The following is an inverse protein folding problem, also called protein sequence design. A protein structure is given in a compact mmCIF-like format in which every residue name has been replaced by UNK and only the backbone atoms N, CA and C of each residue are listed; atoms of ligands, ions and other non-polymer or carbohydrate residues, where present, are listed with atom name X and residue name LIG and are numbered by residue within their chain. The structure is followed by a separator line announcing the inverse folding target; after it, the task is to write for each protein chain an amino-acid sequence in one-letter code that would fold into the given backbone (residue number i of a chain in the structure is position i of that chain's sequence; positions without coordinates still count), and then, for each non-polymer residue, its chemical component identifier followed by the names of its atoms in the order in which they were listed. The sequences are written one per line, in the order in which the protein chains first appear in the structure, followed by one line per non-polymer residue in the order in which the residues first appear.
data_IF_481565731861
#
_entry.id   IF_481565731861
#
_cell.length_a   1.000
_cell.length_b   1.000
_cell.length_c   1.000
_cell.angle_alpha   90.00
_cell.angle_beta   90.00
_cell.angle_gamma   90.00
#
_symmetry.space_group_name_H-M   'P 1'
#
loop_
_entity.id
_entity.type
_entity.pdbx_description
1 polymer ?
#
# COMPACT_ATOMS: atom_id res chain seq x y z
N UNK A 1 -32.50 -16.82 -7.72
CA UNK A 1 -32.65 -15.64 -7.16
C UNK A 1 -31.70 -15.18 -5.78
N UNK A 2 -31.88 -16.27 -5.04
CA UNK A 2 -30.48 -15.69 -3.98
C UNK A 2 -29.09 -15.99 -4.67
N UNK A 3 -28.61 -16.60 -5.27
CA UNK A 3 -27.36 -16.55 -6.09
C UNK A 3 -26.80 -15.28 -6.61
N UNK A 4 -28.05 -14.98 -7.60
CA UNK A 4 -27.73 -13.48 -8.19
C UNK A 4 -27.57 -11.86 -7.22
N UNK A 5 -28.47 -12.26 -6.02
CA UNK A 5 -28.78 -11.25 -5.02
C UNK A 5 -27.13 -11.22 -4.22
N UNK A 6 -26.67 -12.73 -3.78
CA UNK A 6 -25.35 -12.76 -3.31
C UNK A 6 -24.42 -12.09 -3.83
N UNK A 7 -24.21 -12.05 -5.35
CA UNK A 7 -23.15 -11.19 -6.27
C UNK A 7 -23.19 -9.98 -6.41
N UNK A 8 -24.74 -9.62 -6.14
CA UNK A 8 -25.07 -7.85 -5.99
C UNK A 8 -24.48 -7.33 -4.66
N UNK A 9 -24.74 -7.93 -3.42
CA UNK A 9 -24.31 -7.54 -2.41
C UNK A 9 -22.29 -7.43 -2.22
N UNK A 10 -22.00 -8.95 -2.74
CA UNK A 10 -20.48 -8.63 -3.09
C UNK A 10 -19.74 -7.42 -3.70
N UNK A 11 -20.55 -7.02 -4.91
CA UNK A 11 -20.33 -5.96 -5.25
C UNK A 11 -20.46 -4.63 -4.81
N UNK A 12 -21.44 -4.43 -4.10
CA UNK A 12 -21.64 -2.98 -3.11
C UNK A 12 -21.12 -3.34 -1.89
N UNK A 13 -20.72 -4.60 -1.08
CA UNK A 13 -19.94 -4.60 0.23
C UNK A 13 -18.51 -3.81 0.09
N UNK A 14 -17.72 -3.79 -0.84
CA UNK A 14 -16.25 -3.28 -0.68
C UNK A 14 -16.46 -1.44 -1.63
N UNK A 15 -17.62 -0.99 -1.79
CA UNK A 15 -18.04 0.20 -2.06
C UNK A 15 -18.40 1.00 -1.30
N UNK A 16 -18.62 1.01 0.13
CA UNK A 16 -18.74 1.98 0.65
C UNK A 16 -17.15 1.83 1.97
N UNK A 17 -16.17 0.79 2.14
CA UNK A 17 -15.12 0.99 2.40
C UNK A 17 -14.32 1.82 1.89
N UNK A 18 -14.31 1.47 0.74
CA UNK A 18 -13.80 2.58 -0.50
C UNK A 18 -13.87 3.94 -0.51
N UNK A 19 -14.99 4.16 -0.16
CA UNK A 19 -15.17 5.64 -0.18
C UNK A 19 -15.30 6.31 0.84
N UNK A 20 -15.17 5.37 2.13
CA UNK A 20 -14.18 6.10 3.03
C UNK A 20 -12.80 6.44 3.21
N UNK A 21 -12.24 5.65 2.28
CA UNK A 21 -11.20 5.02 2.60
C UNK A 21 -10.66 6.78 1.47
N UNK A 22 -11.28 6.83 0.40
CA UNK A 22 -10.95 8.02 -0.05
C UNK A 22 -11.38 8.98 0.20
N UNK A 23 -12.28 9.59 1.39
CA UNK A 23 -12.60 10.61 2.08
C UNK A 23 -11.62 10.95 3.03
N UNK A 24 -10.96 9.99 3.50
CA UNK A 24 -10.13 9.95 4.54
C UNK A 24 -8.74 10.45 4.01
N UNK A 25 -8.08 10.15 2.84
CA UNK A 25 -7.46 10.30 2.37
C UNK A 25 -7.12 11.65 1.36
N UNK A 26 -8.62 12.26 1.48
CA UNK A 26 -8.47 13.42 0.29
C UNK A 26 -8.44 14.04 1.77
N UNK A 27 -8.98 14.42 2.82
CA UNK A 27 -8.92 15.26 4.11
C UNK A 27 -7.68 15.44 4.45
N UNK A 28 -6.81 14.32 4.30
CA UNK A 28 -5.22 14.55 4.59
C UNK A 28 -4.59 15.50 3.92
N UNK A 29 -4.81 14.84 2.72
CA UNK A 29 -4.19 15.93 1.52
C UNK A 29 -4.43 16.86 1.71
N UNK A 30 -5.97 17.30 1.60
CA UNK A 30 -6.70 18.61 2.01
C UNK A 30 -5.85 19.87 3.03
N UNK A 31 -6.01 18.92 4.42
CA UNK A 31 -4.96 19.76 5.17
C UNK A 31 -3.63 19.34 5.38
N UNK A 32 -3.10 18.94 4.45
CA UNK A 32 -1.43 19.09 4.44
C UNK A 32 -1.23 20.19 3.72
N UNK A 33 -2.10 20.53 2.47
CA UNK A 33 -2.15 21.36 1.13
C UNK A 33 -2.80 23.05 1.85
N UNK A 34 -3.47 23.14 2.43
CA UNK A 34 -4.20 24.19 3.08
C UNK A 34 -2.86 24.94 4.19
N UNK A 35 -1.81 24.04 4.93
CA UNK A 35 -1.14 24.62 5.63
C UNK A 35 0.55 24.85 5.29
N UNK A 36 0.54 24.00 4.16
CA UNK A 36 1.93 23.87 3.14
C UNK A 36 1.85 24.99 2.40
N UNK A 37 0.60 25.22 2.26
CA UNK A 37 0.50 26.62 0.68
C UNK A 37 -0.74 27.48 1.74
N UNK A 38 -0.44 28.65 2.64
CA UNK A 38 -1.17 29.45 3.45
C UNK A 38 -1.68 30.53 2.43
N UNK A 39 -2.97 30.91 1.71
CA UNK A 39 -3.37 32.02 1.09
C UNK A 39 -3.07 33.55 1.98
N UNK A 40 -2.83 33.37 2.83
CA UNK A 40 -2.36 35.07 3.22
C UNK A 40 -1.05 35.13 3.99
N UNK A 41 0.12 35.46 3.59
CA UNK A 41 1.32 35.82 4.39
C UNK A 41 0.99 37.02 5.88
N UNK A 42 1.97 36.30 7.33
CA UNK A 42 1.80 37.43 8.03
C UNK A 42 2.17 38.46 7.78
N UNK A 43 1.77 39.76 8.32
CA UNK A 43 1.83 41.14 7.89
C UNK A 43 3.22 41.32 8.65
N UNK A 44 4.11 41.47 7.43
CA UNK A 44 5.37 42.62 7.62
C UNK A 44 6.05 41.97 6.77
N UNK A 45 6.63 40.69 5.60
CA UNK A 45 7.41 40.09 5.17
C UNK A 45 7.19 40.39 3.51
N UNK A 46 7.88 40.90 2.99
CA UNK A 46 7.42 41.23 1.65
C UNK A 46 7.77 40.33 0.78
N UNK A 47 6.81 39.84 -0.13
CA UNK A 47 6.84 38.90 -1.17
C UNK A 47 7.95 38.49 -2.06
N UNK A 48 8.59 37.80 -1.96
CA UNK A 48 9.78 37.24 -2.82
C UNK A 48 9.03 37.04 -4.32
N UNK A 49 10.02 37.66 -5.40
CA UNK A 49 9.31 37.83 -6.71
C UNK A 49 8.76 36.72 -7.05
N UNK A 50 8.40 35.72 -6.51
CA UNK A 50 7.81 34.62 -7.39
C UNK A 50 6.34 34.65 -6.67
N UNK A 51 6.25 35.59 -5.51
CA UNK A 51 4.76 35.43 -4.59
C UNK A 51 4.37 34.20 -3.52
N UNK A 52 5.92 33.75 -3.43
CA UNK A 52 5.55 32.82 -1.79
C UNK A 52 5.61 33.49 -0.74
N UNK A 53 5.04 33.04 0.01
CA UNK A 53 5.02 33.54 1.42
C UNK A 53 6.54 32.50 2.07
N UNK A 54 7.45 33.49 2.85
CA UNK A 54 8.51 32.54 3.59
C UNK A 54 7.30 31.67 4.86
N UNK A 55 7.98 30.52 4.70
CA UNK A 55 6.86 29.05 4.81
C UNK A 55 6.74 29.10 5.41
N UNK A 56 5.22 28.48 6.00
CA UNK A 56 4.81 28.08 7.61
C UNK A 56 3.74 28.42 8.61
N UNK A 57 2.87 28.00 9.57
CA UNK A 57 1.91 28.71 10.17
C UNK A 57 3.44 29.12 11.52
N UNK A 58 3.45 30.08 12.02
CA UNK A 58 4.33 30.89 13.05
C UNK A 58 3.82 30.06 14.31
N UNK A 59 4.17 28.72 14.75
CA UNK A 59 3.64 28.33 15.75
C UNK A 59 5.50 28.15 16.85
N UNK A 60 6.03 29.80 16.65
CA UNK A 60 6.89 29.33 18.04
C UNK A 60 8.52 28.38 17.84
N UNK A 61 8.68 27.59 16.80
CA UNK A 61 9.69 27.18 16.09
C UNK A 61 10.15 27.13 14.51
N UNK A 62 11.05 26.65 14.26
CA UNK A 62 11.88 27.41 12.58
C UNK A 62 10.78 27.04 11.72
N UNK A 63 10.57 27.94 10.65
CA UNK A 63 10.27 27.40 9.65
C UNK A 63 9.95 26.28 8.86
N UNK A 64 8.77 25.43 9.30
CA UNK A 64 8.82 24.22 8.24
C UNK A 64 8.65 24.38 6.94
N UNK A 65 9.81 23.94 6.38
CA UNK A 65 10.11 24.01 5.06
C UNK A 65 9.19 22.94 4.48
N UNK A 66 8.56 22.96 3.09
CA UNK A 66 7.46 22.31 2.56
C UNK A 66 7.83 21.09 1.83
N UNK A 67 9.22 21.36 1.65
CA UNK A 67 9.70 20.02 1.27
C UNK A 67 10.24 18.71 2.35
N UNK A 68 10.29 19.23 3.80
CA UNK A 68 10.32 18.38 4.66
C UNK A 68 9.47 17.47 5.44
N UNK A 69 7.81 17.53 4.48
CA UNK A 69 6.80 17.30 5.08
C UNK A 69 7.12 15.42 5.48
N UNK A 70 7.06 14.83 6.87
CA UNK A 70 7.39 13.64 6.94
C UNK A 70 6.03 12.97 7.99
N UNK A 71 6.19 12.03 8.10
CA UNK A 71 5.25 11.11 8.87
C UNK A 71 5.41 11.51 10.26
N UNK A 72 6.49 11.84 10.29
CA UNK A 72 6.71 12.42 12.41
C UNK A 72 6.79 13.88 12.77
N UNK A 73 6.45 14.82 11.48
CA UNK A 73 6.41 16.11 11.47
C UNK A 73 4.47 16.64 11.08
N UNK A 74 4.45 15.77 10.57
CA UNK A 74 2.61 15.80 9.53
C UNK A 74 1.65 16.46 10.90
N UNK A 75 1.80 15.66 12.28
CA UNK A 75 0.78 16.52 13.12
C UNK A 75 1.09 17.79 13.70
N UNK A 76 2.10 18.60 13.39
CA UNK A 76 2.14 19.66 13.87
C UNK A 76 1.55 21.09 12.82
N UNK A 77 0.87 20.09 11.60
CA UNK A 77 -0.01 20.88 10.49
C UNK A 77 -1.60 20.98 11.11
N UNK A 78 -1.49 20.23 12.06
CA UNK A 78 -3.21 20.09 12.48
C UNK A 78 -3.38 21.78 13.52
N UNK A 79 -4.52 22.20 13.24
CA UNK A 79 -5.26 23.19 13.87
C UNK A 79 -5.64 23.35 15.17
N UNK A 80 -5.22 22.26 15.72
CA UNK A 80 -5.55 21.78 17.44
C UNK A 80 -4.35 22.48 18.41
N UNK A 81 -3.36 22.74 17.82
CA UNK A 81 -2.37 23.28 18.38
C UNK A 81 -1.18 21.43 18.89
N UNK A 82 0.07 22.08 18.73
CA UNK A 82 0.96 20.76 18.99
C UNK A 82 0.39 20.11 19.81
N UNK A 83 -0.01 19.57 21.05
CA UNK A 83 -0.56 18.53 21.71
C UNK A 83 -1.62 17.87 21.41
N UNK A 84 -2.71 18.70 20.82
CA UNK A 84 -4.70 18.09 20.44
C UNK A 84 -4.02 17.19 19.24
N UNK A 85 -3.27 18.05 18.30
CA UNK A 85 -2.80 17.43 16.70
C UNK A 85 -2.06 16.28 16.92
N UNK A 86 -0.76 16.05 17.47
CA UNK A 86 0.06 15.17 17.54
C UNK A 86 -0.61 14.05 18.74
N UNK A 87 -1.42 14.17 19.17
CA UNK A 87 -2.02 13.14 20.17
C UNK A 87 -3.23 12.50 18.50
N UNK A 88 -3.97 12.80 18.31
CA UNK A 88 -4.89 12.39 17.06
C UNK A 88 -4.50 11.43 16.15
N UNK A 89 -2.96 12.67 15.72
CA UNK A 89 -2.68 11.41 14.28
C UNK A 89 -1.70 10.36 14.85
N UNK A 90 -1.22 10.29 16.30
CA UNK A 90 -0.65 8.76 16.76
C UNK A 90 -1.76 8.30 17.05
N UNK A 91 -2.82 8.53 17.65
CA UNK A 91 -4.13 7.55 17.92
C UNK A 91 -4.22 6.88 16.42
N UNK A 92 -4.53 8.01 15.33
CA UNK A 92 -5.19 7.23 13.86
C UNK A 92 -3.97 6.65 13.19
N UNK A 93 -2.56 6.60 13.82
CA UNK A 93 -1.38 6.17 13.25
C UNK A 93 -1.69 4.53 14.01
N UNK A 94 -1.66 4.16 15.19
CA UNK A 94 -2.29 3.43 15.43
C UNK A 94 -3.22 2.45 15.22
N UNK A 95 -4.40 2.93 14.83
CA UNK A 95 -5.71 2.81 14.40
C UNK A 95 -5.11 1.71 12.97
N UNK A 96 -4.49 2.48 11.94
CA UNK A 96 -4.19 1.99 10.85
C UNK A 96 -3.44 0.68 10.69
N UNK A 97 -2.36 0.72 11.76
CA UNK A 97 -1.50 -0.07 12.22
C UNK A 97 -2.26 -1.47 12.66
N UNK A 98 -3.14 -1.48 13.47
CA UNK A 98 -3.71 -2.48 13.72
C UNK A 98 -4.95 -3.38 12.09
N UNK A 99 -5.61 -2.20 11.51
CA UNK A 99 -5.80 -2.69 10.37
C UNK A 99 -5.29 -3.27 9.27
N UNK A 100 -3.85 -2.83 9.26
CA UNK A 100 -3.33 -3.43 8.40
C UNK A 100 -2.76 -5.20 8.86
N UNK A 101 -2.72 -4.68 10.21
CA UNK A 101 -2.05 -5.94 10.86
C UNK A 101 -3.28 -7.52 11.06
N UNK A 102 -4.58 -6.90 11.03
CA UNK A 102 -5.83 -8.28 10.45
C UNK A 102 -5.58 -8.45 9.10
N UNK A 103 -5.64 -7.36 8.10
CA UNK A 103 -6.09 -7.53 6.53
C UNK A 103 -4.69 -8.41 6.45
N UNK A 104 -3.76 -8.30 6.91
CA UNK A 104 -2.09 -9.33 6.75
C UNK A 104 -2.45 -11.03 7.34
N UNK A 105 -2.77 -11.00 8.23
CA UNK A 105 -3.27 -12.10 8.98
C UNK A 105 -4.59 -13.02 7.86
N UNK A 106 -5.50 -12.05 7.90
CA UNK A 106 -6.69 -13.22 7.04
C UNK A 106 -5.48 -13.30 5.48
N UNK A 107 -5.64 -12.35 4.81
CA UNK A 107 -5.06 -12.17 3.38
C UNK A 107 -4.38 -13.16 3.05
N UNK A 108 -3.37 -13.27 3.98
CA UNK A 108 -1.83 -14.20 4.25
C UNK A 108 -2.66 -15.88 4.47
N UNK A 109 -3.85 -16.00 5.43
CA UNK A 109 -4.20 -17.80 5.40
C UNK A 109 -4.94 -17.76 4.47
N UNK A 110 -5.21 -16.93 3.25
CA UNK A 110 -5.80 -17.67 2.08
C UNK A 110 -4.12 -18.39 1.10
N UNK A 111 -3.41 -17.11 0.85
CA UNK A 111 -1.87 -17.32 0.15
C UNK A 111 -1.17 -18.57 0.69
N UNK A 112 -1.23 -18.85 2.25
CA UNK A 112 -0.19 -20.19 2.83
C UNK A 112 -1.33 -21.20 2.90
N UNK A 113 -2.51 -21.09 2.67
CA UNK A 113 -3.37 -22.12 2.35
C UNK A 113 -3.82 -23.09 0.79
N UNK A 114 -3.15 -21.61 0.31
CA UNK A 114 -3.41 -21.70 -1.59
C UNK A 114 -2.31 -22.22 -2.23
N UNK A 115 -0.88 -21.52 -2.09
CA UNK A 115 0.33 -21.90 -2.11
C UNK A 115 1.29 -22.87 -1.79
N UNK A 116 1.04 -23.04 -0.22
CA UNK A 116 2.15 -24.05 0.66
C UNK A 116 1.71 -24.98 1.00
N UNK A 117 0.01 -25.33 1.22
CA UNK A 117 -0.51 -26.22 1.90
C UNK A 117 -0.07 -26.25 3.37
N UNK A 118 0.05 -25.43 4.62
CA UNK A 118 0.36 -25.05 5.74
C UNK A 118 -0.43 -24.76 6.65
N UNK A 119 -0.77 -26.04 7.25
CA UNK A 119 -1.70 -25.59 8.31
C UNK A 119 -1.60 -25.31 9.80
N UNK A 120 -0.81 -24.03 9.36
CA UNK A 120 -0.59 -23.25 10.92
C UNK A 120 -1.73 -22.21 11.74
N UNK A 121 -1.95 -22.44 12.39
CA UNK A 121 -2.62 -21.61 14.06
C UNK A 121 -2.74 -20.72 13.60
N UNK A 122 -3.86 -19.42 13.29
CA UNK A 122 -3.78 -18.17 13.34
C UNK A 122 -3.01 -17.53 13.93
N UNK A 123 -2.36 -17.61 15.62
CA UNK A 123 -2.16 -17.06 16.25
C UNK A 123 -0.53 -17.18 16.01
N UNK A 124 0.18 -18.25 15.77
CA UNK A 124 1.52 -18.54 15.34
C UNK A 124 2.07 -17.53 14.02
N UNK A 125 0.71 -17.99 12.98
CA UNK A 125 0.84 -16.86 11.87
C UNK A 125 1.33 -15.90 12.24
N UNK A 126 -0.14 -14.93 13.10
CA UNK A 126 0.36 -13.29 13.48
C UNK A 126 1.32 -13.28 13.99
N UNK A 127 1.97 -13.74 14.69
CA UNK A 127 3.58 -13.23 15.43
C UNK A 127 4.40 -13.60 14.83
N UNK A 128 4.73 -14.70 13.97
CA UNK A 128 5.39 -14.89 12.94
C UNK A 128 5.64 -13.96 11.90
N UNK A 129 4.48 -13.31 11.75
CA UNK A 129 4.41 -12.17 10.17
C UNK A 129 4.80 -11.18 11.40
N UNK A 130 4.37 -10.68 12.37
CA UNK A 130 4.16 -9.46 13.05
C UNK A 130 6.30 -9.59 13.64
N UNK A 131 6.74 -10.43 13.96
CA UNK A 131 8.24 -10.52 14.19
C UNK A 131 9.08 -10.23 12.88
N UNK A 132 8.74 -10.82 11.54
CA UNK A 132 9.17 -10.58 10.54
C UNK A 132 9.29 -9.40 9.56
N UNK A 133 7.83 -8.56 10.26
CA UNK A 133 7.53 -6.97 9.96
C UNK A 133 8.44 -5.70 10.81
N UNK A 134 7.94 -6.56 11.94
CA UNK A 134 9.00 -5.67 13.01
C UNK A 134 10.73 -5.28 12.97
N UNK A 135 10.66 -6.64 12.79
CA UNK A 135 12.37 -6.59 13.00
C UNK A 135 13.04 -5.51 11.79
N UNK A 136 12.95 -5.95 10.73
CA UNK A 136 13.73 -4.98 10.06
C UNK A 136 13.30 -3.51 10.28
N UNK A 137 12.23 -3.05 10.85
CA UNK A 137 12.01 -1.56 11.38
C UNK A 137 12.86 -1.13 12.59
N UNK A 138 13.01 -2.24 13.44
CA UNK A 138 13.06 -2.07 14.68
C UNK A 138 15.10 -1.88 14.56
N UNK A 139 15.33 -2.67 13.56
CA UNK A 139 16.95 -2.64 13.15
C UNK A 139 17.49 -1.48 12.74
N UNK A 140 16.57 -0.72 11.79
CA UNK A 140 16.61 0.22 11.56
C UNK A 140 16.55 1.73 12.22
N UNK A 141 15.80 1.76 12.82
CA UNK A 141 15.35 2.70 13.98
C UNK A 141 16.55 2.64 15.01
N UNK A 142 16.93 1.47 15.54
CA UNK A 142 18.10 1.55 16.59
C UNK A 142 19.55 1.67 15.88
N UNK A 143 19.54 1.57 14.13
CA UNK A 143 21.39 2.14 13.90
C UNK A 143 20.99 3.59 13.37
N UNK A 144 19.92 3.99 12.97
CA UNK A 144 20.04 5.35 12.59
C UNK A 144 19.39 6.20 13.26
N UNK A 145 19.90 7.28 13.66
CA UNK A 145 19.14 8.57 14.22
C UNK A 145 18.69 9.75 13.19
N UNK A 146 18.76 9.76 12.15
CA UNK A 146 17.94 10.53 11.55
C UNK A 146 16.99 10.38 10.76
N UNK A 147 16.30 11.80 10.60
CA UNK A 147 14.73 11.29 10.07
C UNK A 147 14.65 10.69 8.68
N UNK A 148 15.42 11.41 7.80
CA UNK A 148 15.85 11.34 6.35
C UNK A 148 15.73 10.01 6.14
N UNK A 149 16.46 9.45 6.96
CA UNK A 149 17.18 7.97 6.58
C UNK A 149 15.63 6.75 6.97
N UNK A 150 14.51 7.34 7.99
CA UNK A 150 13.38 6.66 8.15
C UNK A 150 12.32 6.81 6.96
N UNK A 151 12.46 8.31 6.32
CA UNK A 151 11.41 8.68 5.45
C UNK A 151 11.94 7.81 3.63
N UNK A 152 13.35 7.95 3.89
CA UNK A 152 13.70 6.62 2.77
C UNK A 152 13.69 5.26 2.70
N UNK A 153 13.71 4.69 3.96
CA UNK A 153 13.06 3.37 4.21
C UNK A 153 11.98 3.07 3.51
N UNK A 154 10.57 4.21 4.42
CA UNK A 154 9.11 4.10 4.18
C UNK A 154 9.23 4.16 2.03
N UNK A 155 10.01 5.46 1.72
CA UNK A 155 9.93 5.42 0.33
C UNK A 155 10.01 4.18 -0.45
N UNK A 156 11.13 3.09 -0.08
CA UNK A 156 11.22 1.84 -0.74
C UNK A 156 10.18 0.68 -0.78
N UNK A 157 9.99 1.04 0.78
CA UNK A 157 8.79 0.22 1.05
C UNK A 157 7.38 0.32 -0.03
N UNK A 158 7.18 1.48 -0.10
CA UNK A 158 6.30 2.17 -0.84
C UNK A 158 6.79 1.63 -2.58
N UNK A 159 7.92 1.82 -3.14
CA UNK A 159 8.13 1.58 -4.21
C UNK A 159 8.08 0.22 -4.63
N UNK A 160 8.70 -0.53 -3.79
CA UNK A 160 7.92 -2.17 -3.80
C UNK A 160 7.10 -2.69 -3.61
N UNK A 161 5.98 -2.08 -2.91
CA UNK A 161 4.65 -2.29 -2.89
C UNK A 161 4.27 -1.88 -4.27
N UNK A 162 4.29 -1.02 -4.83
CA UNK A 162 4.17 -0.43 -6.27
C UNK A 162 4.56 -1.54 -7.46
N UNK A 163 5.60 -1.76 -7.14
CA UNK A 163 6.03 -2.68 -7.94
C UNK A 163 5.14 -4.67 -8.01
N UNK A 164 4.59 -4.85 -6.81
CA UNK A 164 4.02 -5.81 -6.72
C UNK A 164 2.87 -6.13 -6.91
N UNK A 165 2.14 -4.77 -7.18
CA UNK A 165 0.70 -4.22 -7.47
C UNK A 165 0.45 -5.21 -8.72
N UNK A 166 1.10 -4.85 -10.02
CA UNK A 166 0.50 -5.26 -11.21
C UNK A 166 1.07 -6.48 -11.86
N UNK A 167 2.20 -7.65 -10.73
CA UNK A 167 2.01 -8.92 -10.85
C UNK A 167 1.39 -9.69 -10.25
N UNK A 168 0.59 -9.40 -9.35
CA UNK A 168 -0.40 -9.92 -8.48
C UNK A 168 -1.98 -9.85 -9.29
N UNK A 169 -1.92 -8.54 -9.81
CA UNK A 169 -3.17 -8.11 -10.68
C UNK A 169 -3.43 -8.72 -11.94
N UNK A 170 -2.40 -8.70 -12.95
CA UNK A 170 -2.03 -9.78 -14.01
C UNK A 170 -3.08 -11.23 -13.98
N UNK A 171 -2.63 -12.14 -13.07
CA UNK A 171 -3.14 -13.37 -13.41
C UNK A 171 -4.66 -13.02 -12.61
N UNK A 172 -4.84 -12.10 -12.02
CA UNK A 172 -6.29 -12.32 -11.15
C UNK A 172 -7.22 -11.25 -12.63
N UNK A 173 -6.80 -10.65 -13.15
CA UNK A 173 -7.57 -10.06 -14.39
C UNK A 173 -7.70 -11.26 -15.45
N UNK A 174 -6.77 -12.59 -15.68
CA UNK A 174 -6.95 -13.21 -16.78
C UNK A 174 -8.27 -14.22 -16.07
N UNK A 175 -7.70 -14.75 -14.69
CA UNK A 175 -8.85 -15.78 -14.16
C UNK A 175 -9.91 -15.44 -14.18
N UNK A 176 -10.38 -13.86 -13.97
CA UNK A 176 -12.17 -13.86 -14.10
C UNK A 176 -12.17 -13.49 -15.55
N UNK A 177 -11.33 -13.16 -16.25
CA UNK A 177 -12.12 -13.28 -17.62
C UNK A 177 -12.00 -15.00 -17.97
N UNK A 178 -11.41 -15.90 -17.43
CA UNK A 178 -11.57 -16.99 -18.24
C UNK A 178 -13.43 -17.93 -17.96
N UNK A 179 -13.61 -18.16 -19.07
CA UNK A 179 -15.06 -18.62 -19.20
C UNK A 179 -14.78 -20.05 -18.37
N UNK A 180 -14.07 -21.35 -18.21
CA UNK A 180 -13.84 -22.21 -17.77
C UNK A 180 -14.28 -21.91 -16.17
N UNK A 181 -13.34 -21.42 -15.73
CA UNK A 181 -13.81 -20.78 -14.24
C UNK A 181 -14.94 -20.06 -13.90
N UNK A 182 -15.20 -18.79 -14.49
CA UNK A 182 -15.83 -17.73 -14.30
C UNK A 182 -17.69 -18.20 -14.86
N UNK A 183 -17.44 -18.96 -15.60
CA UNK A 183 -18.92 -19.27 -15.93
C UNK A 183 -19.89 -18.32 -16.55
N UNK A 184 -20.93 -17.84 -16.44
CA UNK A 184 -22.08 -17.14 -16.55
C UNK A 184 -21.36 -15.86 -15.61
N UNK A 185 -20.52 -15.83 -15.10
CA UNK A 185 -20.31 -14.45 -14.14
C UNK A 185 -18.73 -14.02 -14.45
N UNK A 186 -18.25 -13.81 -15.82
CA UNK A 186 -16.75 -13.71 -16.18
C UNK A 186 -17.29 -12.33 -16.83
N UNK A 187 -16.13 -11.70 -16.08
CA UNK A 187 -16.15 -9.86 -16.68
C UNK A 187 -16.23 -9.53 -17.80
N UNK A 188 -16.89 -8.58 -18.19
CA UNK A 188 -16.97 -8.35 -20.21
C UNK A 188 -15.96 -8.08 -20.16
N UNK A 189 -15.70 -8.25 -21.91
CA UNK A 189 -14.45 -7.58 -23.05
C UNK A 189 -14.13 -6.42 -22.54
N UNK A 190 -14.83 -5.49 -22.39
CA UNK A 190 -14.79 -4.28 -22.16
C UNK A 190 -13.86 -3.85 -20.69
N UNK A 191 -14.82 -4.10 -19.88
CA UNK A 191 -13.72 -4.50 -18.76
C UNK A 191 -12.23 -4.74 -18.34
N UNK A 192 -12.21 -6.02 -19.12
CA UNK A 192 -10.87 -6.64 -19.79
C UNK A 192 -9.66 -5.82 -20.02
N UNK A 193 -10.45 -5.01 -20.82
CA UNK A 193 -9.38 -4.21 -21.96
C UNK A 193 -9.47 -2.71 -21.13
N UNK A 194 -9.79 -2.24 -20.31
CA UNK A 194 -10.18 -1.24 -18.97
C UNK A 194 -8.80 -1.75 -18.03
N UNK A 195 -9.25 -2.96 -17.52
CA UNK A 195 -7.91 -3.55 -16.26
C UNK A 195 -7.03 -3.63 -16.73
N UNK A 196 -6.75 -4.19 -18.20
CA UNK A 196 -5.32 -4.67 -18.68
C UNK A 196 -4.71 -3.10 -18.82
N UNK A 197 -5.09 -2.20 -19.77
CA UNK A 197 -5.12 -0.83 -19.78
C UNK A 197 -4.53 0.08 -18.57
N UNK A 198 -4.97 -0.04 -17.52
CA UNK A 198 -4.97 0.33 -16.25
C UNK A 198 -3.80 -0.46 -15.96
N UNK A 199 -3.37 -1.52 -16.02
CA UNK A 199 -2.81 -2.67 -15.29
C UNK A 199 -1.02 -2.21 -16.18
N UNK A 200 -1.32 -2.22 -17.46
CA UNK A 200 -0.30 -1.47 -18.68
C UNK A 200 0.29 -0.23 -18.15
N UNK A 201 -0.28 0.69 -17.70
CA UNK A 201 -0.28 2.31 -16.68
C UNK A 201 0.33 2.01 -15.85
N UNK A 202 0.31 0.92 -14.71
CA UNK A 202 0.47 0.91 -13.46
C UNK A 202 1.95 0.27 -13.51
N UNK A 203 2.55 -0.58 -14.75
CA UNK A 203 3.93 -1.01 -15.29
C UNK A 203 4.76 -0.36 -15.46
N UNK A 204 4.54 0.99 -16.48
CA UNK A 204 4.57 2.07 -17.12
C UNK A 204 5.20 3.38 -15.50
N UNK A 205 3.95 3.18 -14.72
CA UNK A 205 4.44 4.22 -13.78
C UNK A 205 5.21 3.70 -12.81
N UNK A 206 5.41 2.53 -12.09
CA UNK A 206 6.07 2.00 -11.05
C UNK A 206 7.24 1.82 -11.60
N UNK A 207 7.68 1.46 -12.95
CA UNK A 207 9.02 1.25 -13.46
C UNK A 207 9.59 2.85 -13.70
N UNK A 208 8.82 3.79 -14.12
CA UNK A 208 9.30 5.09 -14.45
C UNK A 208 9.88 5.80 -12.63
N UNK A 209 9.20 5.65 -11.62
CA UNK A 209 9.52 6.29 -10.27
C UNK A 209 10.27 5.35 -9.59
N UNK A 210 10.64 4.00 -10.22
CA UNK A 210 11.83 3.03 -10.01
C UNK A 210 12.97 4.03 -10.57
N UNK A 211 13.02 4.03 -11.46
CA UNK A 211 13.93 4.98 -11.92
C UNK A 211 14.08 6.76 -11.63
N UNK A 212 13.39 6.99 -11.55
CA UNK A 212 13.53 8.60 -11.16
C UNK A 212 13.69 8.91 -9.47
N UNK A 213 12.63 8.07 -8.52
CA UNK A 213 12.55 8.14 -7.37
C UNK A 213 13.62 7.61 -6.79
N UNK A 214 14.15 6.42 -7.15
CA UNK A 214 14.60 5.16 -5.94
C UNK A 214 15.69 5.63 -5.66
N UNK A 215 16.87 5.03 -5.07
CA UNK A 215 18.29 5.10 -4.10
C UNK A 215 19.13 5.38 -5.97
N UNK A 216 18.56 3.88 -6.39
CA UNK A 216 19.03 3.73 -7.98
C UNK A 216 19.55 4.91 -9.09
N UNK A 217 17.75 5.93 -8.76
CA UNK A 217 18.09 7.29 -10.09
C UNK A 217 18.53 7.80 -9.42
N UNK A 218 18.64 8.49 -8.90
CA UNK A 218 19.58 9.34 -7.92
C UNK A 218 21.21 9.45 -8.26
N UNK A 219 21.75 8.46 -9.13
CA UNK A 219 22.96 8.50 -9.69
C UNK A 219 22.80 8.86 -11.50
N UNK A 220 21.56 9.04 -12.56
CA UNK A 220 21.98 9.26 -13.66
C UNK A 220 21.83 11.21 -13.30
N UNK A 221 23.64 11.29 -13.85
CA UNK A 221 24.46 12.25 -13.85
C UNK A 221 25.11 12.28 -12.76
N UNK A 222 25.83 11.37 -12.23
CA UNK A 222 26.67 11.75 -11.35
C UNK A 222 28.22 12.34 -11.98
N UNK A 223 28.34 13.99 -11.58
CA UNK A 223 29.70 14.14 -11.71
C UNK A 223 30.68 13.06 -11.86
N UNK A 224 31.47 13.10 -12.73
CA UNK A 224 32.93 12.16 -13.05
C UNK A 224 33.64 12.51 -11.78
N UNK A 225 33.70 13.40 -10.69
CA UNK A 225 35.00 13.51 -10.29
C UNK A 225 34.73 13.58 -9.00
N UNK A 226 33.27 12.83 -8.43
CA UNK A 226 32.59 12.63 -7.07
C UNK A 226 33.23 10.61 -6.83
N UNK A 227 33.89 10.70 -5.63
CA UNK A 227 34.67 9.61 -5.17
C UNK A 227 33.35 8.18 -5.13
N UNK A 228 32.00 8.32 -5.63
CA UNK A 228 31.01 7.39 -5.08
C UNK A 228 30.88 7.13 -7.12
N UNK A 229 31.50 7.69 -7.70
CA UNK A 229 31.13 7.33 -9.27
C UNK A 229 31.22 5.91 -9.49
N UNK A 230 31.86 5.26 -8.95
CA UNK A 230 31.85 3.54 -9.41
C UNK A 230 30.76 2.83 -8.58
N UNK A 231 30.03 3.27 -7.71
CA UNK A 231 28.90 2.89 -6.49
C UNK A 231 27.61 3.54 -7.34
N UNK A 232 27.21 4.25 -7.71
CA UNK A 232 26.61 5.07 -9.09
C UNK A 232 26.26 3.97 -10.05
N UNK A 233 27.57 4.25 -10.84
CA UNK A 233 27.45 3.06 -12.08
C UNK A 233 26.98 2.01 -11.04
N UNK A 234 27.53 1.01 -10.26
CA UNK A 234 27.00 0.11 -10.22
C UNK A 234 25.44 -0.56 -9.88
N UNK A 235 25.00 0.67 -8.97
CA UNK A 235 23.52 0.94 -8.73
C UNK A 235 22.57 1.36 -10.01
N UNK A 236 22.98 1.93 -11.26
CA UNK A 236 22.24 2.35 -12.45
C UNK A 236 22.07 1.00 -12.89
N UNK A 237 23.04 -0.17 -12.83
CA UNK A 237 23.38 -1.65 -13.47
C UNK A 237 22.49 -2.58 -13.23
N UNK A 238 22.36 -2.50 -11.89
CA UNK A 238 21.22 -3.25 -10.59
C UNK A 238 19.69 -2.52 -11.27
N UNK A 239 19.34 -1.19 -11.49
CA UNK A 239 18.50 -0.56 -11.66
C UNK A 239 17.63 -1.51 -12.81
N UNK A 240 18.68 -1.28 -13.91
CA UNK A 240 18.69 -1.97 -15.25
C UNK A 240 17.87 -3.00 -15.15
N UNK A 241 18.96 -4.09 -14.69
CA UNK A 241 18.32 -5.41 -14.61
C UNK A 241 17.11 -5.58 -13.58
N UNK A 242 16.69 -4.92 -12.52
CA UNK A 242 15.34 -4.88 -11.64
C UNK A 242 14.22 -4.89 -12.74
N UNK A 243 14.39 -3.51 -13.57
CA UNK A 243 13.22 -3.11 -14.46
C UNK A 243 13.52 -4.06 -15.13
N UNK A 244 14.07 -4.60 -16.18
CA UNK A 244 14.23 -5.47 -17.01
C UNK A 244 13.25 -7.22 -16.63
N UNK A 245 13.46 -7.63 -15.13
CA UNK A 245 13.41 -8.75 -14.63
C UNK A 245 11.33 -8.06 -14.55
N UNK A 246 11.00 -7.24 -14.17
CA UNK A 246 10.17 -6.43 -13.65
C UNK A 246 9.05 -6.70 -14.99
N UNK A 247 9.97 -6.01 -16.42
CA UNK A 247 8.97 -5.57 -16.99
C UNK A 247 9.13 -7.50 -17.35
N UNK A 248 10.02 -8.00 -17.81
CA UNK A 248 9.77 -9.81 -18.36
C UNK A 248 8.91 -10.65 -17.26
N UNK A 249 9.13 -10.37 -16.00
CA UNK A 249 8.04 -11.26 -15.44
C UNK A 249 6.50 -10.56 -15.56
N UNK A 250 6.25 -9.30 -15.72
CA UNK A 250 5.10 -8.92 -16.26
C UNK A 250 4.81 -9.02 -17.47
N UNK A 251 5.01 -9.41 -18.32
CA UNK A 251 4.90 -9.97 -19.81
C UNK A 251 4.54 -11.72 -19.80
N UNK A 252 5.60 -11.88 -19.28
CA UNK A 252 5.40 -13.62 -18.78
C UNK A 252 3.94 -13.65 -18.76
N UNK A 253 3.47 -13.01 -17.55
CA UNK A 253 2.27 -13.20 -16.74
C UNK A 253 1.36 -12.94 -17.37
N UNK A 254 1.16 -11.78 -18.55
CA UNK A 254 0.43 -11.27 -19.74
C UNK A 254 0.10 -12.43 -21.05
N UNK A 255 0.98 -12.87 -21.04
CA UNK A 255 1.24 -14.62 -22.17
C UNK A 255 0.76 -15.32 -21.64
N UNK A 256 1.20 -15.90 -20.83
CA UNK A 256 1.13 -17.38 -20.35
C UNK A 256 -0.23 -17.57 -19.19
N UNK A 257 -1.23 -17.59 -19.69
CA UNK A 257 -2.87 -18.08 -18.90
C UNK A 257 -2.20 -18.79 -17.87
N UNK A 258 -2.88 -19.49 -16.66
CA UNK A 258 -2.30 -20.24 -15.75
C UNK A 258 -3.23 -21.33 -16.56
N UNK A 259 -2.31 -22.51 -16.15
CA UNK A 259 -2.39 -23.72 -16.50
C UNK A 259 -3.37 -24.41 -15.38
N UNK A 260 -4.71 -24.55 -15.42
CA UNK A 260 -5.87 -25.25 -13.83
C UNK A 260 -5.90 -26.46 -14.66
N UNK A 261 -5.25 -27.22 -13.35
CA UNK A 261 -5.92 -28.26 -12.96
C UNK A 261 -6.96 -28.47 -12.54
N UNK A 262 -7.76 -28.93 -12.78
CA UNK A 262 -9.42 -29.08 -12.45
C UNK A 262 -9.38 -29.78 -10.89
N UNK A 263 -9.86 -28.93 -9.82
CA UNK A 263 -10.33 -29.01 -8.81
C UNK A 263 -11.92 -29.50 -9.17
N UNK A 264 -12.38 -30.79 -8.76
CA UNK A 264 -13.42 -31.52 -9.06
C UNK A 264 -14.18 -30.86 -8.14
N UNK A 265 -15.49 -30.27 -8.58
CA UNK A 265 -16.47 -29.74 -7.92
C UNK A 265 -16.91 -30.07 -6.28
N UNK A 266 -16.68 -28.95 -5.90
CA UNK A 266 -17.29 -29.41 -4.66
C UNK A 266 -18.52 -30.18 -4.40
N UNK A 267 -18.65 -31.03 -3.49
CA UNK A 267 -19.88 -32.10 -3.53
C UNK A 267 -20.76 -31.07 -2.38
N UNK A 268 -22.25 -31.22 -2.94
CA UNK A 268 -23.25 -30.39 -1.96
C UNK A 268 -23.63 -30.86 -1.09
N UNK A 269 -22.68 -31.89 -0.37
CA UNK A 269 -22.84 -32.13 1.13
C UNK A 269 -22.04 -31.62 2.10
N UNK A 270 -20.96 -30.88 1.66
CA UNK A 270 -20.06 -30.41 3.11
C UNK A 270 -20.73 -29.43 3.23
N UNK A 271 -21.51 -28.56 2.35
CA UNK A 271 -22.23 -27.65 3.24
C UNK A 271 -22.87 -27.53 4.71
N UNK A 272 -23.73 -29.10 4.72
CA UNK A 272 -24.65 -29.06 5.25
C UNK A 272 -24.32 -29.42 6.75
N UNK A 273 -22.92 -29.65 6.45
CA UNK A 273 -22.30 -30.28 8.42
C UNK A 273 -21.94 -29.54 8.71
N UNK A 274 -21.71 -28.06 8.49
CA UNK A 274 -20.85 -26.87 9.18
C UNK A 274 -22.19 -25.57 9.52
N UNK A 275 -23.42 -26.15 9.02
CA UNK A 275 -24.78 -25.72 9.19
C UNK A 275 -25.41 -26.15 10.31
N UNK A 276 -24.93 -26.98 11.19
CA UNK A 276 -25.41 -27.52 12.04
C UNK A 276 -24.35 -27.70 13.44
N UNK A 277 -23.40 -27.34 13.34
CA UNK A 277 -21.94 -26.57 14.62
C UNK A 277 -23.10 -25.48 15.30
N UNK A 278 -23.02 -25.66 16.60
CA UNK A 278 -23.88 -25.11 17.80
C UNK A 278 -23.88 -23.40 17.63
N UNK A 279 -25.25 -23.04 18.48
CA UNK A 279 -24.77 -21.70 18.29
C UNK A 279 -23.37 -21.05 19.40
N UNK A 280 -22.39 -20.15 19.03
CA UNK A 280 -21.46 -19.55 19.76
C UNK A 280 -22.01 -18.97 20.72
N UNK A 281 -21.77 -19.14 22.13
CA UNK A 281 -21.79 -19.02 23.62
C UNK A 281 -21.21 -17.09 23.76
N UNK A 282 -22.06 -16.09 23.48
CA UNK A 282 -21.62 -14.31 23.29
C UNK A 282 -21.66 -14.39 24.97
N UNK A 283 -21.31 -15.34 25.95
CA UNK A 283 -21.21 -15.37 27.48
C UNK A 283 -20.00 -15.60 27.48
N UNK A 284 -18.90 -16.06 26.61
CA UNK A 284 -17.69 -16.54 27.59
C UNK A 284 -16.67 -15.35 27.06
N UNK A 285 -17.23 -13.99 25.86
CA UNK A 285 -16.48 -13.56 25.86
C UNK A 285 -16.36 -11.95 26.39
N UNK A 286 -17.35 -12.28 27.05
CA UNK A 286 -17.39 -10.62 28.46
C UNK A 286 -16.56 -11.18 29.73
N UNK A 287 -15.80 -11.86 29.66
CA UNK A 287 -14.57 -12.71 31.14
C UNK A 287 -12.92 -12.03 30.28
N UNK A 288 -12.86 -11.91 29.16
CA UNK A 288 -11.24 -11.65 29.02
C UNK A 288 -11.57 -10.11 28.78
N UNK A 289 -11.84 -9.39 28.98
CA UNK A 289 -11.65 -7.69 28.77
C UNK A 289 -11.42 -7.28 30.64
#
# INVERSE_FOLDING_TARGET
AQRNNGFLYSKLEPIIPLCISWIVNLSVISLAAKNVFPETCPSGETSDPTGQCAAGPVINDPVLDPDSVTLLNFCQYFSSGNAGGCTIWGLALIAAAQASAMTTTFTGSFVMDGFIDMKIPVWTRSIATRCVAILPAVIIAAVVDTPESLDFVIGIVNVVLGLALPIALIPLIQLSFNQAKMGKYRISRILYWVSMAFNIFLVFFNAASFYTDSVFGQYMGADQASSNFVWAVQANILADVVTVVYITINFYFVFKQPTITTCAPLAEEDYKTEADTEPIDLGAIGAMT
#
